data_IF_660390457222
#
_entry.id   IF_660390457222
#
_cell.length_a   1.000
_cell.length_b   1.000
_cell.length_c   1.000
_cell.angle_alpha   90.00
_cell.angle_beta   90.00
_cell.angle_gamma   90.00
#
_symmetry.space_group_name_H-M   'P 1'
#
loop_
_entity.id
_entity.type
_entity.pdbx_description
1 polymer ?
#
# COMPACT_ATOMS: atom_id res chain seq x y z
N UNK A 1 8.64 35.28 13.93
CA UNK A 1 7.36 34.71 13.70
C UNK A 1 7.40 33.06 13.13
N UNK A 2 7.12 32.17 13.70
CA UNK A 2 7.03 30.66 13.01
C UNK A 2 6.35 31.16 11.79
N UNK A 3 6.56 30.47 10.73
CA UNK A 3 5.54 30.41 9.55
C UNK A 3 4.36 29.42 10.16
N UNK A 4 3.23 29.56 9.42
CA UNK A 4 1.96 28.33 10.11
C UNK A 4 2.41 26.93 9.83
N UNK A 5 3.44 27.00 8.26
CA UNK A 5 3.27 25.22 8.21
C UNK A 5 4.72 24.62 9.20
N UNK A 6 5.40 25.25 10.01
CA UNK A 6 6.43 24.88 10.62
C UNK A 6 5.43 24.07 12.07
N UNK A 7 3.95 24.74 12.29
CA UNK A 7 3.25 24.58 13.11
C UNK A 7 2.47 23.49 12.64
N UNK A 8 2.46 23.11 11.35
CA UNK A 8 1.71 21.45 11.24
C UNK A 8 2.57 20.27 11.65
N UNK A 9 4.03 20.45 11.91
CA UNK A 9 4.69 19.06 12.00
C UNK A 9 4.71 18.83 13.41
N UNK A 10 4.67 19.70 14.29
CA UNK A 10 4.24 19.41 15.88
C UNK A 10 2.89 19.85 16.13
N UNK A 11 1.58 19.84 15.39
CA UNK A 11 0.32 19.57 15.54
C UNK A 11 -0.10 18.31 15.29
N UNK A 12 1.16 17.66 14.34
CA UNK A 12 0.43 16.10 13.52
C UNK A 12 1.71 15.39 14.60
N UNK A 13 2.72 15.23 15.35
CA UNK A 13 3.66 14.94 15.54
C UNK A 13 3.87 15.42 16.82
N UNK A 14 3.15 15.39 18.25
CA UNK A 14 3.73 16.56 19.11
C UNK A 14 4.93 15.72 20.21
N UNK A 15 4.69 14.36 19.72
CA UNK A 15 6.12 13.56 19.85
C UNK A 15 7.51 14.03 19.62
N UNK A 16 7.29 14.46 18.33
CA UNK A 16 9.16 15.00 18.20
C UNK A 16 9.77 16.32 18.90
N UNK A 17 8.72 16.52 19.96
CA UNK A 17 9.22 17.27 21.10
C UNK A 17 10.11 16.68 22.24
N UNK A 18 9.68 15.57 22.05
CA UNK A 18 10.47 14.40 22.81
C UNK A 18 12.14 13.67 22.72
N UNK A 19 11.91 13.81 21.16
CA UNK A 19 13.43 13.26 20.66
C UNK A 19 14.48 14.60 20.75
N UNK A 20 15.90 14.03 21.07
CA UNK A 20 17.36 14.67 20.86
C UNK A 20 17.01 15.63 20.06
N UNK A 21 17.56 17.11 19.57
CA UNK A 21 17.43 17.90 18.18
C UNK A 21 18.90 17.05 17.40
N UNK A 22 19.78 16.55 17.83
CA UNK A 22 20.85 16.10 16.98
C UNK A 22 20.56 14.95 15.83
N UNK A 23 19.70 13.93 16.87
CA UNK A 23 19.06 12.86 16.23
C UNK A 23 17.93 13.29 15.34
N UNK A 24 17.19 13.88 15.52
CA UNK A 24 16.09 14.20 14.74
C UNK A 24 16.94 15.17 13.39
N UNK A 25 17.52 15.32 13.45
CA UNK A 25 18.15 16.43 12.25
C UNK A 25 19.72 15.36 11.61
N UNK A 26 19.59 14.21 11.62
CA UNK A 26 19.71 13.01 11.56
C UNK A 26 19.29 12.01 10.53
N UNK A 27 17.90 12.11 11.30
CA UNK A 27 17.04 11.18 10.66
C UNK A 27 16.48 12.00 9.49
N UNK A 28 16.27 13.41 9.53
CA UNK A 28 16.32 14.40 8.46
C UNK A 28 16.90 14.34 7.19
N UNK A 29 18.31 14.25 7.91
CA UNK A 29 19.19 14.48 6.51
C UNK A 29 19.02 12.46 5.67
N UNK A 30 19.01 11.72 6.68
CA UNK A 30 19.31 10.17 6.01
C UNK A 30 18.04 10.38 4.74
N UNK A 31 16.25 10.91 5.52
CA UNK A 31 15.19 10.74 4.43
C UNK A 31 15.40 12.12 3.39
N UNK A 32 16.54 13.20 3.17
CA UNK A 32 16.78 14.04 2.35
C UNK A 32 17.49 13.30 1.21
N UNK A 33 18.39 12.59 2.18
CA UNK A 33 19.26 12.21 0.78
C UNK A 33 18.94 10.69 0.01
N UNK A 34 17.91 10.17 1.12
CA UNK A 34 17.49 8.61 0.13
C UNK A 34 16.48 9.05 -0.68
N UNK A 35 15.39 10.45 -0.36
CA UNK A 35 14.30 10.59 -0.96
C UNK A 35 14.76 11.65 -2.37
N UNK A 36 15.40 12.78 -2.32
CA UNK A 36 15.22 13.98 -2.47
C UNK A 36 14.28 14.89 -1.59
N UNK A 37 14.86 16.46 -1.77
CA UNK A 37 13.86 17.45 -1.20
C UNK A 37 12.74 17.40 -1.04
N UNK A 38 11.91 17.01 -2.70
CA UNK A 38 10.49 17.36 -2.85
C UNK A 38 9.71 16.09 -1.77
N UNK A 39 10.02 14.85 -2.51
CA UNK A 39 9.75 13.84 -1.89
C UNK A 39 10.16 13.76 0.08
N UNK A 40 10.82 14.16 0.17
CA UNK A 40 11.43 14.24 1.99
C UNK A 40 10.19 15.51 2.59
N UNK A 41 10.53 16.09 1.88
CA UNK A 41 9.06 17.19 2.31
C UNK A 41 7.89 16.79 2.23
N UNK A 42 7.39 16.47 1.26
CA UNK A 42 5.46 15.00 1.18
C UNK A 42 5.76 14.34 2.31
N UNK A 43 6.86 14.02 2.33
CA UNK A 43 6.70 12.60 3.45
C UNK A 43 6.63 13.30 4.93
N UNK A 44 7.24 14.51 5.14
CA UNK A 44 7.74 15.04 6.54
C UNK A 44 5.96 15.44 6.81
N UNK A 45 5.46 16.29 5.42
CA UNK A 45 4.39 16.90 5.94
C UNK A 45 2.88 16.15 5.84
N UNK A 46 3.08 14.52 5.44
CA UNK A 46 1.67 13.63 5.41
C UNK A 46 2.04 12.94 6.66
N UNK A 47 3.33 12.68 7.07
CA UNK A 47 3.86 11.37 8.06
C UNK A 47 4.18 12.02 8.89
N UNK A 48 4.13 12.99 9.74
CA UNK A 48 5.93 13.46 10.53
C UNK A 48 6.19 12.53 11.43
N UNK A 49 5.25 11.57 11.90
CA UNK A 49 6.04 10.56 12.44
C UNK A 49 7.12 9.39 12.35
N UNK A 50 7.31 9.68 11.21
CA UNK A 50 8.30 8.55 10.36
C UNK A 50 9.83 9.32 11.04
N UNK A 51 9.53 10.56 11.24
CA UNK A 51 11.06 11.26 11.68
C UNK A 51 11.17 10.68 13.48
N UNK A 52 10.01 9.84 14.21
CA UNK A 52 10.83 8.92 15.72
C UNK A 52 10.84 7.24 14.59
N UNK A 53 10.77 7.24 13.94
CA UNK A 53 11.69 5.71 13.17
C UNK A 53 13.40 5.81 13.50
N UNK A 54 13.85 5.08 13.77
CA UNK A 54 15.19 5.19 13.74
C UNK A 54 15.55 4.39 12.23
N UNK A 55 16.67 4.82 11.65
CA UNK A 55 16.66 3.64 10.09
C UNK A 55 17.21 2.78 9.80
N UNK A 56 18.81 2.21 11.00
CA UNK A 56 18.90 1.62 11.20
C UNK A 56 18.55 0.32 11.90
N UNK A 57 17.64 0.86 12.56
CA UNK A 57 16.97 -0.23 13.58
C UNK A 57 15.09 -0.71 13.09
N UNK A 58 15.10 0.71 12.36
CA UNK A 58 13.31 0.41 11.95
C UNK A 58 13.06 0.38 10.39
N UNK A 59 13.51 1.89 9.65
CA UNK A 59 12.95 1.66 8.33
C UNK A 59 13.91 0.83 7.61
N UNK A 60 15.14 0.47 8.01
CA UNK A 60 15.74 0.10 6.85
C UNK A 60 15.68 -1.66 6.58
N UNK A 61 15.47 -2.20 7.89
CA UNK A 61 15.70 -3.41 7.96
C UNK A 61 13.80 -4.01 7.29
N UNK A 62 12.71 -3.12 7.88
CA UNK A 62 11.54 -3.32 7.34
C UNK A 62 11.18 -3.00 5.98
N UNK A 63 11.94 -2.10 5.59
CA UNK A 63 12.01 -1.84 3.66
C UNK A 63 12.55 -3.25 3.50
N UNK A 64 14.06 -3.90 3.65
CA UNK A 64 14.40 -4.84 3.15
C UNK A 64 13.50 -6.49 3.35
N UNK A 65 13.00 -5.87 4.10
CA UNK A 65 12.01 -7.45 4.93
C UNK A 65 10.64 -7.20 3.81
N UNK A 66 10.41 -6.15 3.67
CA UNK A 66 9.02 -5.76 2.74
C UNK A 66 9.68 -6.05 1.05
N UNK A 67 11.01 -5.83 0.75
CA UNK A 67 11.58 -5.64 -0.36
C UNK A 67 11.40 -7.13 -0.85
N UNK A 68 12.15 -8.01 0.39
CA UNK A 68 12.15 -9.35 -0.21
C UNK A 68 11.12 -10.37 -0.22
N UNK A 69 9.93 -9.81 0.61
CA UNK A 69 8.79 -10.38 0.57
C UNK A 69 7.90 -10.19 -0.82
N UNK A 70 7.87 -8.96 -1.19
CA UNK A 70 7.34 -8.54 -1.90
C UNK A 70 7.76 -8.62 -3.78
N UNK A 71 9.33 -8.52 -4.11
CA UNK A 71 10.23 -8.38 -4.79
C UNK A 71 10.38 -6.81 -5.57
N UNK A 72 10.80 -7.20 -6.96
CA UNK A 72 10.29 -5.71 -7.30
C UNK A 72 8.94 -5.63 -7.81
N UNK A 73 9.32 -4.12 -8.00
CA UNK A 73 10.54 -2.89 -7.71
C UNK A 73 9.82 -2.49 -6.79
N UNK A 74 9.66 -2.99 -5.34
CA UNK A 74 10.16 -2.52 -4.25
C UNK A 74 11.12 -2.22 -3.60
N UNK A 75 11.42 -1.33 -3.10
CA UNK A 75 12.04 -0.85 -2.75
C UNK A 75 12.07 -0.03 -1.29
N UNK A 76 13.21 0.78 -0.67
CA UNK A 76 12.95 0.91 0.65
C UNK A 76 12.19 2.87 0.09
N UNK A 77 13.24 3.35 -1.07
CA UNK A 77 12.69 4.39 -1.10
C UNK A 77 11.14 4.74 -1.95
N UNK A 78 10.91 3.31 -2.85
CA UNK A 78 9.67 3.38 -3.27
C UNK A 78 8.68 3.15 -2.09
N UNK A 79 8.50 2.63 -1.22
CA UNK A 79 7.71 2.27 0.34
C UNK A 79 7.49 3.88 0.83
N UNK A 80 8.75 4.45 0.74
CA UNK A 80 8.76 6.27 1.70
C UNK A 80 7.74 6.50 0.70
N UNK A 81 7.70 6.99 -0.22
CA UNK A 81 7.21 7.97 -1.60
C UNK A 81 5.50 7.11 -1.23
N UNK A 82 5.41 6.19 -1.44
CA UNK A 82 3.98 5.54 -2.07
C UNK A 82 3.15 4.86 -0.79
N UNK A 83 3.64 4.13 -0.01
CA UNK A 83 3.55 3.58 1.31
C UNK A 83 3.75 3.82 2.35
N UNK A 84 3.98 4.91 2.82
CA UNK A 84 4.86 5.08 3.83
C UNK A 84 3.94 4.09 4.92
N UNK A 85 2.84 4.15 5.23
CA UNK A 85 1.92 3.81 6.24
C UNK A 85 2.53 2.27 6.54
N UNK A 86 3.22 1.67 5.78
CA UNK A 86 3.63 0.55 6.35
C UNK A 86 4.44 0.19 7.27
N UNK A 87 5.34 1.66 7.39
CA UNK A 87 6.45 1.58 8.48
C UNK A 87 5.90 1.39 10.10
N UNK A 88 4.27 1.78 10.17
CA UNK A 88 3.59 2.04 11.72
C UNK A 88 3.18 0.74 11.81
N UNK A 89 2.93 -0.36 10.92
CA UNK A 89 2.55 -1.86 11.35
C UNK A 89 3.62 -2.48 11.95
N UNK A 90 3.69 -3.43 12.65
CA UNK A 90 4.59 -4.76 12.91
C UNK A 90 4.01 -5.09 11.70
N UNK A 91 5.51 -6.15 11.17
CA UNK A 91 5.77 -7.40 10.09
C UNK A 91 4.45 -8.26 10.25
N UNK A 92 4.22 -9.04 11.30
CA UNK A 92 3.76 -10.12 11.89
C UNK A 92 1.96 -9.47 11.51
N UNK A 93 1.77 -7.86 11.93
CA UNK A 93 0.07 -7.44 11.98
C UNK A 93 -0.05 -7.02 10.46
N UNK A 94 0.99 -6.58 8.95
CA UNK A 94 0.82 -6.77 8.08
C UNK A 94 0.86 -8.54 7.19
N UNK A 95 1.57 -9.42 7.47
CA UNK A 95 1.30 -10.58 7.72
C UNK A 95 -0.67 -11.34 7.46
N UNK A 96 -0.88 -10.89 8.85
CA UNK A 96 -2.32 -11.06 9.29
C UNK A 96 -3.14 -10.19 8.38
N UNK A 97 -2.67 -9.18 8.41
CA UNK A 97 -3.35 -8.56 7.47
C UNK A 97 -3.31 -8.81 5.68
N UNK A 98 -2.38 -9.14 5.36
CA UNK A 98 -2.23 -9.16 3.75
C UNK A 98 -2.83 -11.44 3.80
N UNK A 99 -3.08 -12.36 4.77
CA UNK A 99 -3.47 -13.36 4.35
C UNK A 99 -5.21 -12.86 4.50
N UNK A 100 -5.14 -11.95 5.13
CA UNK A 100 -6.78 -11.69 5.52
C UNK A 100 -7.63 -11.39 3.89
N UNK A 101 -6.66 -10.11 3.63
CA UNK A 101 -6.84 -9.82 2.18
C UNK A 101 -6.68 -11.04 1.31
N UNK A 102 -6.02 -11.75 0.67
CA UNK A 102 -5.77 -12.96 0.46
C UNK A 102 -7.14 -14.42 0.56
N UNK A 103 -7.77 -14.04 1.33
CA UNK A 103 -9.02 -14.96 1.58
C UNK A 103 -10.41 -14.42 0.98
N UNK A 104 -10.19 -13.13 0.83
CA UNK A 104 -11.15 -12.06 1.11
C UNK A 104 -11.53 -12.00 -0.41
N UNK A 105 -10.48 -11.54 -1.08
CA UNK A 105 -9.89 -11.27 -2.91
C UNK A 105 -10.91 -12.64 -3.29
N UNK A 106 -11.66 -12.22 -4.90
CA UNK A 106 -11.70 -13.19 -5.55
C UNK A 106 -10.93 -13.84 -6.48
N UNK A 107 -10.53 -15.10 -6.85
CA UNK A 107 -9.32 -16.00 -6.80
C UNK A 107 -8.86 -15.22 -8.61
N UNK A 108 -9.65 -14.50 -9.19
CA UNK A 108 -9.14 -13.88 -10.32
C UNK A 108 -8.11 -13.06 -10.13
N UNK A 109 -8.35 -11.82 -8.46
CA UNK A 109 -7.37 -10.96 -8.45
C UNK A 109 -6.03 -11.37 -7.96
N UNK A 110 -4.81 -10.99 -8.83
CA UNK A 110 -3.25 -11.38 -8.18
C UNK A 110 -2.86 -10.40 -6.90
N UNK A 111 -3.00 -10.64 -5.49
CA UNK A 111 -2.74 -10.17 -4.42
C UNK A 111 -1.26 -9.79 -4.36
N UNK A 112 -0.29 -10.62 -5.02
CA UNK A 112 0.99 -10.21 -4.88
C UNK A 112 1.44 -9.43 -5.94
N UNK A 113 0.38 -9.34 -7.17
CA UNK A 113 1.25 -8.32 -7.77
C UNK A 113 0.24 -6.52 -7.64
N UNK A 114 -0.83 -7.15 -6.80
CA UNK A 114 -1.86 -5.75 -6.26
C UNK A 114 -0.34 -4.96 -4.79
N UNK A 115 0.03 -5.92 -4.10
CA UNK A 115 1.11 -5.64 -2.82
C UNK A 115 2.15 -4.80 -3.24
N UNK A 116 2.62 -5.62 -4.84
CA UNK A 116 4.27 -4.94 -5.02
C UNK A 116 3.83 -3.79 -5.56
N UNK A 117 2.66 -3.45 -6.64
CA UNK A 117 1.90 -1.83 -6.93
C UNK A 117 1.45 -1.01 -6.10
N UNK A 118 1.16 -1.56 -4.67
CA UNK A 118 0.58 -0.68 -3.74
C UNK A 118 0.55 -1.61 -2.21
N UNK A 119 2.16 -1.33 -1.75
CA UNK A 119 2.09 -2.14 -0.45
C UNK A 119 1.04 -1.76 0.36
N UNK A 120 0.97 -0.15 0.05
CA UNK A 120 0.12 0.15 1.51
C UNK A 120 -1.58 -0.67 1.20
N UNK A 121 -1.90 -1.45 0.17
CA UNK A 121 -3.24 -1.73 0.71
C UNK A 121 -2.80 -2.77 1.69
N UNK A 122 -2.38 -3.53 2.20
CA UNK A 122 -1.84 -4.77 3.13
C UNK A 122 -2.20 -3.61 4.54
N UNK A 123 -2.57 -2.51 4.79
CA UNK A 123 -2.31 -1.81 5.87
C UNK A 123 -3.97 -0.98 5.90
N UNK A 124 -4.79 -1.42 5.07
CA UNK A 124 -6.15 -1.15 4.81
C UNK A 124 -7.03 -2.23 5.73
N UNK A 125 -8.32 -1.71 5.77
CA UNK A 125 -9.12 -2.42 6.25
C UNK A 125 -9.99 -3.32 5.38
N UNK A 126 -10.00 -4.40 5.12
CA UNK A 126 -10.61 -5.24 4.48
C UNK A 126 -11.59 -5.51 4.46
N UNK A 127 -12.56 -5.50 5.04
CA UNK A 127 -13.92 -5.77 5.20
C UNK A 127 -14.94 -4.79 4.72
N UNK A 128 -14.26 -3.72 5.81
CA UNK A 128 -15.11 -1.95 5.42
C UNK A 128 -14.77 -0.92 4.53
N UNK A 129 -13.41 -1.24 3.83
CA UNK A 129 -13.03 -1.04 2.91
C UNK A 129 -12.44 -1.39 1.74
N UNK A 130 -11.35 -2.44 1.56
CA UNK A 130 -11.11 -3.31 0.20
C UNK A 130 -11.99 -3.79 -0.23
N UNK A 131 -13.08 -4.76 0.50
CA UNK A 131 -13.90 -5.90 -0.11
C UNK A 131 -15.09 -4.48 -1.10
N UNK A 132 -15.65 -3.78 -0.03
CA UNK A 132 -16.58 -2.91 -0.52
C UNK A 132 -16.43 -1.86 -1.87
N UNK A 133 -15.06 -1.78 -2.32
CA UNK A 133 -14.58 -0.84 -2.89
C UNK A 133 -14.64 -2.20 -4.40
N UNK A 134 -14.09 -3.11 -4.22
CA UNK A 134 -14.12 -4.32 -5.74
C UNK A 134 -15.33 -4.91 -5.96
N UNK A 135 -16.24 -5.13 -4.72
CA UNK A 135 -17.94 -5.36 -5.27
C UNK A 135 -18.43 -4.52 -6.57
N UNK A 136 -18.18 -2.93 -5.54
CA UNK A 136 -18.52 -1.65 -6.83
C UNK A 136 -18.45 -1.87 -7.69
N UNK A 137 -16.41 -1.33 -7.90
CA UNK A 137 -15.94 -1.44 -9.34
C UNK A 137 -16.17 -2.73 -10.29
N UNK A 138 -16.60 -4.17 -9.81
CA UNK A 138 -16.65 -5.34 -10.04
C UNK A 138 -19.10 -5.09 -11.08
N UNK A 139 -19.23 -4.29 -10.00
CA UNK A 139 -20.62 -3.66 -10.53
C UNK A 139 -20.87 -2.63 -11.41
N UNK A 140 -19.57 -1.94 -11.50
CA UNK A 140 -19.45 -0.69 -12.29
C UNK A 140 -19.26 -0.95 -13.95
N UNK A 141 -18.68 -2.23 -13.77
CA UNK A 141 -18.31 -2.94 -15.00
C UNK A 141 -18.05 -4.17 -15.06
N UNK A 142 -19.26 -4.71 -15.28
CA UNK A 142 -19.85 -6.09 -15.56
C UNK A 142 -18.91 -6.51 -16.66
N UNK A 143 -17.96 -7.70 -16.38
CA UNK A 143 -17.15 -8.13 -17.62
C UNK A 143 -17.92 -8.30 -18.40
N UNK A 144 -17.72 -8.15 -19.91
CA UNK A 144 -18.31 -8.76 -20.95
C UNK A 144 -17.84 -10.32 -20.79
N UNK A 145 -18.48 -11.43 -20.05
CA UNK A 145 -18.89 -12.23 -20.67
C UNK A 145 -19.56 -12.50 -21.47
N UNK A 146 -18.74 -12.30 -22.88
CA UNK A 146 -19.32 -12.38 -24.30
C UNK A 146 -19.00 -13.91 -24.30
N UNK A 147 -20.42 -14.26 -24.34
CA UNK A 147 -20.60 -15.68 -25.38
C UNK A 147 -20.71 -15.96 -26.32
N UNK A 148 -19.90 -17.11 -26.76
CA UNK A 148 -20.39 -17.54 -27.61
C UNK A 148 -20.32 -19.45 -27.51
N UNK A 149 -21.61 -19.60 -26.41
CA UNK A 149 -21.74 -21.38 -26.42
C UNK A 149 -23.32 -20.79 -26.70
N UNK A 150 -23.58 -21.24 -27.25
CA UNK A 150 -25.26 -21.50 -27.66
C UNK A 150 -26.24 -20.70 -28.63
N UNK A 151 -26.62 -21.60 -29.69
CA UNK A 151 -27.10 -21.30 -30.43
C UNK A 151 -27.50 -21.69 -32.10
N UNK A 152 -27.62 -23.55 -32.05
CA UNK A 152 -28.23 -24.02 -32.89
C UNK A 152 -28.80 -25.24 -32.90
N UNK A 153 -29.58 -25.52 -31.97
CA UNK A 153 -30.55 -26.41 -32.04
C UNK A 153 -31.94 -26.31 -32.82
N UNK A 154 -32.15 -27.21 -33.76
CA UNK A 154 -33.35 -27.25 -34.84
C UNK A 154 -33.56 -27.00 -36.19
N UNK A 155 -33.09 -27.94 -36.71
CA UNK A 155 -33.94 -28.48 -37.81
C UNK A 155 -33.96 -30.10 -38.12
N UNK A 156 -35.06 -30.83 -37.72
CA UNK A 156 -35.40 -31.96 -37.69
C UNK A 156 -36.04 -32.51 -39.24
N UNK A 157 -35.83 -33.24 -39.27
CA UNK A 157 -36.47 -34.44 -41.21
C UNK A 157 -35.36 -35.43 -41.18
N UNK A 158 -35.34 -36.88 -40.70
CA UNK A 158 -36.52 -37.80 -41.39
C UNK A 158 -36.26 -37.73 -42.61
N UNK A 159 -35.94 -38.89 -43.30
CA UNK A 159 -36.69 -39.73 -43.60
C UNK A 159 -35.39 -41.03 -43.83
N UNK A 160 -35.96 -41.86 -43.49
CA UNK A 160 -34.98 -43.84 -43.88
C UNK A 160 -35.40 -44.31 -45.22
N UNK A 161 -34.30 -44.41 -46.02
CA UNK A 161 -34.93 -45.19 -46.73
C UNK A 161 -33.03 -45.94 -46.98
#
# INVERSE_FOLDING_TARGET
>A
PLRPHRLLLLRKAPLLLTEDPPSLFRRARQLLSLLGPADALHLARRYPRIFLKDFARNLTPKGQWLAGALGDPVTLPSLLRTSPQVFFYSSSSLQIKAARLRRALPPSLDLLRMLRTFPGLACMDVEKNVLLKIRYLMALFPGREGGRGGGRRGRRGASRD
#
